data_IF_248503134280
#
_entry.id   IF_248503134280
#
_cell.length_a   1.000
_cell.length_b   1.000
_cell.length_c   1.000
_cell.angle_alpha   90.00
_cell.angle_beta   90.00
_cell.angle_gamma   90.00
#
_symmetry.space_group_name_H-M   'P 1'
#
loop_
_entity.id
_entity.type
_entity.pdbx_description
1 polymer ?
#
# COMPACT_ATOMS: atom_id res chain seq x y z
N UNK A 1 58.13 -13.00 -62.55
CA UNK A 1 56.78 -14.40 -61.93
C UNK A 1 57.00 -13.81 -60.19
N UNK A 2 56.05 -13.29 -59.98
CA UNK A 2 55.85 -12.46 -58.78
C UNK A 2 54.53 -13.22 -58.15
N UNK A 3 54.15 -14.19 -57.61
CA UNK A 3 52.84 -15.12 -56.91
C UNK A 3 52.23 -13.66 -55.70
N UNK A 4 51.19 -13.35 -55.99
CA UNK A 4 50.71 -12.05 -54.98
C UNK A 4 49.95 -13.62 -54.16
N UNK A 5 49.87 -13.61 -52.93
CA UNK A 5 49.23 -14.69 -51.93
C UNK A 5 48.32 -13.65 -51.11
N UNK A 6 47.03 -13.95 -51.73
CA UNK A 6 45.93 -12.79 -50.81
C UNK A 6 45.45 -13.67 -49.82
N UNK A 7 45.73 -12.87 -48.45
CA UNK A 7 44.47 -13.62 -47.18
C UNK A 7 43.30 -12.84 -47.09
N UNK A 8 42.77 -13.99 -46.76
CA UNK A 8 41.50 -13.89 -46.96
C UNK A 8 41.34 -13.85 -45.28
N UNK A 9 41.21 -12.59 -44.76
CA UNK A 9 41.20 -12.69 -42.97
C UNK A 9 39.66 -12.43 -42.62
N UNK A 10 39.26 -13.79 -42.55
CA UNK A 10 37.79 -13.84 -41.83
C UNK A 10 37.22 -13.03 -40.76
N UNK A 11 36.71 -12.13 -40.75
CA UNK A 11 35.90 -11.72 -39.71
C UNK A 11 34.97 -12.43 -39.39
N UNK A 12 34.89 -12.80 -38.02
CA UNK A 12 33.69 -13.62 -37.38
C UNK A 12 33.41 -12.41 -36.90
N UNK A 13 31.74 -12.39 -36.96
CA UNK A 13 31.13 -11.10 -36.86
C UNK A 13 30.20 -11.84 -35.41
N UNK A 14 31.10 -11.97 -34.28
CA UNK A 14 30.18 -12.27 -33.32
C UNK A 14 28.96 -11.59 -32.69
N UNK A 15 27.76 -12.57 -32.91
CA UNK A 15 26.02 -11.98 -33.25
C UNK A 15 26.41 -11.99 -31.56
N UNK A 16 26.12 -10.86 -30.75
CA UNK A 16 25.86 -10.77 -29.54
C UNK A 16 24.06 -10.96 -29.67
N UNK A 17 23.60 -12.28 -29.22
CA UNK A 17 22.28 -12.79 -28.84
C UNK A 17 22.09 -12.14 -27.75
N UNK A 18 21.79 -10.69 -27.60
CA UNK A 18 20.75 -9.71 -26.55
C UNK A 18 19.55 -11.37 -26.04
N UNK A 19 20.54 -11.37 -24.66
CA UNK A 19 19.35 -11.87 -23.99
C UNK A 19 17.78 -11.75 -23.77
N UNK A 20 16.88 -11.99 -24.29
CA UNK A 20 15.80 -11.22 -24.02
C UNK A 20 15.63 -11.53 -22.65
N UNK A 21 15.45 -9.74 -22.03
CA UNK A 21 15.26 -9.61 -20.31
C UNK A 21 13.77 -10.48 -20.49
N UNK A 22 13.82 -11.24 -19.45
CA UNK A 22 12.76 -12.14 -19.17
C UNK A 22 11.50 -11.61 -19.21
N UNK A 23 10.73 -11.64 -19.21
CA UNK A 23 9.02 -10.87 -19.41
C UNK A 23 8.59 -10.69 -18.20
N UNK A 24 8.92 -9.72 -17.32
CA UNK A 24 8.65 -8.84 -16.48
C UNK A 24 6.99 -9.03 -15.89
N UNK A 25 7.25 -9.71 -14.54
CA UNK A 25 5.69 -9.97 -13.88
C UNK A 25 5.44 -9.05 -14.24
N UNK A 26 4.33 -8.34 -14.33
CA UNK A 26 3.86 -6.91 -13.40
C UNK A 26 3.46 -6.62 -12.27
N UNK A 27 4.20 -5.80 -11.50
CA UNK A 27 4.23 -5.19 -10.04
C UNK A 27 2.59 -5.02 -9.73
N UNK A 28 1.84 -5.32 -9.03
CA UNK A 28 0.54 -5.38 -8.48
C UNK A 28 0.59 -3.84 -7.21
N UNK A 29 1.72 -4.23 -6.26
CA UNK A 29 2.05 -3.78 -5.24
C UNK A 29 2.82 -4.39 -4.04
N UNK A 30 2.44 -3.73 -2.62
CA UNK A 30 3.45 -4.50 -1.76
C UNK A 30 2.25 -4.86 -0.65
N UNK A 31 2.66 -5.93 0.14
CA UNK A 31 1.79 -5.92 1.23
C UNK A 31 3.09 -6.23 2.11
N UNK A 32 2.73 -6.38 3.76
CA UNK A 32 3.16 -7.19 5.05
C UNK A 32 2.35 -8.69 5.41
N UNK A 33 3.15 -9.44 5.62
CA UNK A 33 2.26 -10.89 5.57
C UNK A 33 2.44 -10.99 6.70
N UNK A 34 1.78 -12.31 7.10
CA UNK A 34 1.62 -13.17 8.81
C UNK A 34 2.85 -12.65 9.34
N UNK A 35 4.02 -12.96 9.31
CA UNK A 35 5.03 -12.55 9.87
C UNK A 35 5.64 -11.75 10.22
N UNK A 36 5.16 -10.34 9.64
CA UNK A 36 5.49 -8.96 9.24
C UNK A 36 6.71 -8.94 8.01
N UNK A 37 6.69 -9.97 7.66
CA UNK A 37 7.46 -9.81 6.39
C UNK A 37 7.13 -8.50 4.80
N UNK A 38 7.78 -7.81 4.09
CA UNK A 38 7.21 -7.30 3.46
C UNK A 38 7.31 -7.96 2.14
N UNK A 39 6.37 -8.31 1.15
CA UNK A 39 6.63 -9.04 -0.25
C UNK A 39 5.70 -8.56 -1.28
N UNK A 40 6.45 -8.28 -2.53
CA UNK A 40 5.51 -7.71 -3.60
C UNK A 40 4.81 -8.68 -3.90
N UNK A 41 3.49 -8.02 -4.83
CA UNK A 41 2.72 -9.07 -5.52
C UNK A 41 2.79 -8.83 -6.64
N UNK A 42 2.76 -9.55 -7.32
CA UNK A 42 2.85 -9.81 -8.70
C UNK A 42 1.76 -10.34 -9.53
N UNK A 43 1.94 -10.47 -10.57
CA UNK A 43 0.82 -11.05 -11.59
C UNK A 43 -0.01 -9.72 -12.69
N UNK A 44 -1.60 -10.55 -12.80
CA UNK A 44 -2.14 -10.16 -13.30
C UNK A 44 -4.10 -9.68 -12.75
N UNK A 45 -5.03 -9.44 -12.32
CA UNK A 45 -5.94 -9.88 -11.74
C UNK A 45 -6.37 -11.39 -11.35
N UNK A 46 -6.94 -11.77 -10.62
CA UNK A 46 -6.99 -13.61 -10.55
C UNK A 46 -5.95 -13.93 -11.16
N UNK A 47 -4.73 -13.68 -11.16
CA UNK A 47 -3.26 -14.84 -11.13
C UNK A 47 -2.14 -14.04 -10.60
N UNK A 48 -2.33 -14.05 -8.99
CA UNK A 48 -1.17 -13.25 -8.13
C UNK A 48 -0.82 -14.03 -7.81
N UNK A 49 1.14 -13.55 -7.79
CA UNK A 49 1.97 -14.48 -6.81
C UNK A 49 2.94 -13.49 -5.82
N UNK A 50 3.12 -14.51 -4.77
CA UNK A 50 3.82 -13.65 -3.91
C UNK A 50 5.44 -14.15 -4.31
N UNK A 51 6.13 -12.38 -4.37
CA UNK A 51 7.55 -12.73 -4.65
C UNK A 51 8.38 -12.84 -3.27
N UNK A 52 9.50 -12.89 -3.25
CA UNK A 52 10.48 -13.42 -2.29
C UNK A 52 10.44 -11.87 -0.88
N UNK A 53 10.32 -12.04 0.08
CA UNK A 53 10.82 -11.44 1.29
C UNK A 53 11.51 -10.27 0.94
N UNK A 54 11.27 -8.84 0.93
CA UNK A 54 11.98 -7.78 0.47
C UNK A 54 12.34 -7.19 1.81
N UNK A 55 11.57 -7.23 2.78
CA UNK A 55 12.63 -6.94 4.30
C UNK A 55 11.39 -7.58 5.35
N UNK A 56 12.35 -7.47 6.42
CA UNK A 56 11.68 -8.54 7.66
C UNK A 56 11.36 -7.62 8.90
N UNK A 57 10.41 -7.82 9.68
CA UNK A 57 10.42 -6.56 10.94
C UNK A 57 9.55 -5.65 10.86
N UNK A 58 8.66 -6.04 9.53
CA UNK A 58 7.19 -4.30 8.91
C UNK A 58 6.83 -4.41 9.74
N UNK A 59 6.55 -3.24 10.82
CA UNK A 59 5.27 -3.28 11.80
C UNK A 59 3.82 -2.49 10.94
N UNK A 60 4.49 -1.75 9.92
CA UNK A 60 3.23 -1.16 8.76
C UNK A 60 3.79 -1.09 7.60
N UNK A 61 3.09 -0.55 6.36
CA UNK A 61 3.92 -0.36 5.15
C UNK A 61 2.37 0.31 4.38
N UNK A 62 2.63 1.78 3.33
CA UNK A 62 1.85 1.75 2.40
C UNK A 62 2.68 2.71 0.83
N UNK A 63 1.93 2.11 0.18
CA UNK A 63 2.58 2.19 -0.91
C UNK A 63 1.54 2.74 -2.15
N UNK A 64 2.40 3.41 -2.91
CA UNK A 64 1.17 4.18 -4.08
C UNK A 64 2.36 3.97 -5.05
N UNK A 65 1.85 4.62 -6.30
CA UNK A 65 3.03 4.38 -7.61
C UNK A 65 4.26 5.35 -7.49
N UNK A 66 4.28 6.28 -5.87
CA UNK A 66 5.26 7.54 -6.30
C UNK A 66 5.90 6.80 -4.57
N UNK A 67 5.63 6.96 -3.72
CA UNK A 67 6.01 6.75 -2.76
C UNK A 67 5.54 5.28 -1.85
N UNK A 68 6.84 4.87 -1.12
CA UNK A 68 5.96 3.67 -0.31
C UNK A 68 7.53 3.80 1.02
N UNK A 69 6.96 3.79 1.98
CA UNK A 69 6.90 4.32 3.31
C UNK A 69 6.71 2.71 3.52
N UNK A 70 7.70 2.36 5.10
CA UNK A 70 7.55 0.92 5.42
C UNK A 70 8.05 1.29 7.02
N UNK A 71 7.15 0.94 7.99
CA UNK A 71 7.80 1.05 9.36
C UNK A 71 8.42 0.25 9.67
N UNK A 72 9.28 -0.14 10.59
CA UNK A 72 10.23 -0.92 11.36
C UNK A 72 9.92 -0.44 12.83
N UNK A 73 10.41 -0.89 13.59
CA UNK A 73 10.05 -0.49 15.31
C UNK A 73 11.51 0.63 15.86
N UNK A 74 11.61 1.62 15.04
CA UNK A 74 12.24 2.55 15.24
C UNK A 74 12.40 3.50 14.30
N UNK A 75 12.33 2.98 12.97
CA UNK A 75 12.39 3.64 11.78
C UNK A 75 11.33 3.41 10.64
N UNK A 76 10.96 4.88 9.74
CA UNK A 76 10.48 4.59 8.63
C UNK A 76 11.44 4.37 7.47
N UNK A 77 11.61 3.54 6.47
CA UNK A 77 12.16 3.23 5.33
C UNK A 77 11.57 3.79 4.15
N UNK A 78 12.03 4.65 3.62
CA UNK A 78 11.48 4.80 1.92
C UNK A 78 12.40 4.19 0.63
N UNK A 79 12.46 4.13 -0.75
CA UNK A 79 12.76 3.60 -1.31
C UNK A 79 14.54 4.69 -1.50
N UNK A 80 14.12 5.73 -0.97
CA UNK A 80 15.69 6.53 -1.25
C UNK A 80 16.64 6.74 0.47
N UNK A 81 15.52 6.80 1.25
CA UNK A 81 16.53 6.93 3.02
C UNK A 81 16.08 6.04 3.54
N UNK A 82 16.27 6.46 4.90
CA UNK A 82 15.82 5.95 6.44
C UNK A 82 16.01 7.39 7.64
N UNK A 83 14.40 7.03 8.14
CA UNK A 83 14.63 8.35 9.19
C UNK A 83 14.03 8.05 10.08
N UNK A 84 14.89 8.10 11.93
CA UNK A 84 14.03 7.59 13.21
C UNK A 84 13.12 8.66 13.24
N UNK A 85 12.02 7.11 14.08
CA UNK A 85 10.32 7.39 14.37
C UNK A 85 10.82 6.89 15.60
N UNK A 86 9.21 7.21 15.95
CA UNK A 86 8.91 6.75 17.35
C UNK A 86 8.70 5.38 17.33
N UNK A 87 8.60 4.30 18.38
CA UNK A 87 8.16 3.14 18.28
C UNK A 87 7.39 2.38 17.87
N UNK A 88 7.04 1.61 17.50
CA UNK A 88 5.70 0.84 17.30
C UNK A 88 5.03 1.02 15.80
N UNK A 89 3.95 0.95 15.01
CA UNK A 89 3.29 0.91 14.27
C UNK A 89 2.96 2.19 13.74
N UNK A 90 2.84 2.95 12.34
CA UNK A 90 2.34 3.78 11.83
C UNK A 90 1.11 3.98 10.94
N UNK A 91 0.55 4.60 11.29
CA UNK A 91 -0.62 4.91 10.17
C UNK A 91 -0.28 5.98 8.69
N UNK A 92 -0.23 5.47 7.60
CA UNK A 92 0.76 6.24 6.43
C UNK A 92 -0.55 7.47 5.56
N UNK A 93 -0.87 8.60 5.10
CA UNK A 93 -1.16 8.66 4.41
C UNK A 93 -0.25 9.73 3.27
N UNK A 94 -0.99 8.28 2.07
CA UNK A 94 0.43 8.82 1.04
C UNK A 94 -0.20 10.25 -0.10
N UNK A 95 0.00 10.87 -0.58
CA UNK A 95 -0.12 12.11 -0.94
C UNK A 95 1.24 12.65 -2.18
N UNK A 96 0.78 11.95 -3.54
CA UNK A 96 2.45 12.13 -4.48
C UNK A 96 3.58 11.24 -3.67
N UNK A 97 4.73 12.16 -3.48
CA UNK A 97 5.95 12.18 -2.91
C UNK A 97 6.10 12.75 -1.39
N UNK A 98 5.41 12.91 -0.63
CA UNK A 98 4.56 13.36 0.49
C UNK A 98 3.89 12.59 0.78
N UNK A 99 3.83 12.23 3.02
CA UNK A 99 3.14 11.63 2.93
C UNK A 99 2.25 12.54 4.58
N UNK A 100 1.62 12.28 4.93
CA UNK A 100 1.24 12.47 6.52
C UNK A 100 1.01 10.80 7.62
N UNK A 101 2.30 11.02 8.59
CA UNK A 101 1.92 10.01 9.24
C UNK A 101 1.79 10.19 10.56
N UNK A 102 0.91 9.26 11.50
CA UNK A 102 0.23 9.13 12.59
C UNK A 102 1.20 7.97 13.06
N UNK A 103 1.54 8.26 14.70
CA UNK A 103 1.65 7.58 14.97
C UNK A 103 1.07 7.15 16.70
N UNK A 104 0.33 6.02 17.08
CA UNK A 104 -0.74 5.98 17.58
C UNK A 104 -0.35 5.84 19.12
N UNK A 105 0.72 5.20 18.85
CA UNK A 105 1.58 5.08 20.47
C UNK A 105 2.24 6.45 21.61
N UNK A 106 2.40 7.62 20.36
CA UNK A 106 2.29 8.72 20.87
C UNK A 106 1.42 9.95 20.38
N UNK A 107 0.49 9.86 19.81
CA UNK A 107 -0.78 10.50 19.37
C UNK A 107 0.16 11.74 18.84
N UNK A 108 0.95 11.54 17.76
CA UNK A 108 2.09 12.35 17.27
C UNK A 108 1.50 12.17 15.62
N UNK A 109 0.95 13.49 14.70
CA UNK A 109 1.08 13.60 13.74
C UNK A 109 2.50 14.19 13.04
N UNK A 110 2.80 13.99 11.61
CA UNK A 110 4.08 13.83 11.39
C UNK A 110 3.78 14.29 9.68
N UNK A 111 4.67 15.61 8.56
CA UNK A 111 4.54 15.52 7.51
C UNK A 111 5.82 14.65 7.33
N UNK A 112 6.08 12.88 6.20
CA UNK A 112 7.10 13.01 5.58
C UNK A 112 7.08 13.68 3.70
N UNK A 113 8.75 14.44 3.96
CA UNK A 113 9.06 14.87 2.95
C UNK A 113 10.30 14.84 2.99
N UNK A 114 11.08 14.11 1.68
CA UNK A 114 12.49 14.24 1.05
C UNK A 114 13.29 13.95 2.42
N UNK A 115 12.72 12.69 2.93
CA UNK A 115 13.50 11.42 4.01
C UNK A 115 13.40 12.62 5.45
N UNK A 116 12.85 12.84 5.58
CA UNK A 116 12.23 13.55 6.91
C UNK A 116 11.04 13.43 7.23
N UNK A 117 11.33 14.01 8.80
CA UNK A 117 10.16 14.07 9.57
C UNK A 117 9.80 15.03 10.36
N UNK A 118 8.98 16.23 10.25
CA UNK A 118 8.27 17.12 10.64
C UNK A 118 7.06 17.31 11.19
N UNK A 119 7.21 17.29 12.36
CA UNK A 119 6.17 17.22 13.64
C UNK A 119 4.85 17.97 13.12
N UNK A 120 3.59 17.95 13.44
CA UNK A 120 2.72 18.71 13.03
C UNK A 120 1.46 18.77 14.32
N UNK A 121 1.67 19.95 14.46
CA UNK A 121 0.38 20.53 16.06
C UNK A 121 -0.95 20.17 15.51
N UNK A 122 -1.67 18.81 15.24
CA UNK A 122 -2.56 18.57 14.95
C UNK A 122 -3.16 18.05 16.33
N UNK A 123 -4.46 18.45 16.27
CA UNK A 123 -4.61 17.70 17.77
C UNK A 123 -5.97 16.84 17.41
N UNK A 124 -6.05 15.64 17.01
CA UNK A 124 -7.51 15.09 16.09
C UNK A 124 -7.94 14.11 17.52
N UNK A 125 -9.61 13.94 18.12
CA UNK A 125 -10.08 13.15 18.95
C UNK A 125 -10.36 11.54 18.40
N UNK A 126 -10.41 10.99 19.13
CA UNK A 126 -10.43 9.41 19.22
C UNK A 126 -9.42 9.01 18.39
N UNK A 127 -9.98 7.13 18.10
CA UNK A 127 -9.13 6.58 17.67
C UNK A 127 -8.91 6.86 15.83
N UNK A 128 -7.59 7.24 15.93
CA UNK A 128 -7.32 7.14 14.29
C UNK A 128 -6.90 5.88 13.56
N UNK A 129 -8.03 5.90 12.12
CA UNK A 129 -8.19 4.58 11.46
C UNK A 129 -7.42 4.42 10.37
N UNK A 130 -7.25 5.87 9.51
CA UNK A 130 -6.73 6.12 8.25
C UNK A 130 -6.64 7.84 8.21
N UNK A 131 -5.75 8.37 7.46
CA UNK A 131 -5.50 9.62 6.98
C UNK A 131 -5.19 9.66 5.69
N UNK A 132 -5.00 10.94 5.07
CA UNK A 132 -4.70 11.54 4.14
C UNK A 132 -4.19 13.37 4.36
N UNK A 133 -4.21 14.11 3.42
CA UNK A 133 -3.36 15.32 3.78
C UNK A 133 -4.31 15.94 4.67
N UNK A 134 -5.92 15.99 4.43
CA UNK A 134 -6.54 16.79 4.72
C UNK A 134 -8.04 16.30 5.28
N UNK A 135 -8.01 15.14 5.72
CA UNK A 135 -8.61 14.65 5.99
C UNK A 135 -8.37 13.45 7.24
N UNK A 136 -9.14 12.72 8.25
CA UNK A 136 -8.66 11.76 8.74
C UNK A 136 -9.95 11.15 9.12
N UNK A 137 -9.79 9.68 9.65
CA UNK A 137 -10.96 8.99 9.56
C UNK A 137 -10.74 8.57 11.26
N UNK A 138 -11.60 9.11 12.02
CA UNK A 138 -11.75 8.33 13.43
C UNK A 138 -13.13 7.73 13.65
N UNK A 139 -12.37 6.64 14.66
CA UNK A 139 -13.70 5.75 15.37
C UNK A 139 -14.52 6.73 16.25
N UNK A 140 -15.45 6.19 15.57
CA UNK A 140 -16.92 7.05 16.86
C UNK A 140 -17.63 5.68 17.72
N UNK A 141 -18.66 6.17 18.66
CA UNK A 141 -19.39 4.85 19.01
C UNK A 141 -20.20 3.93 18.34
N UNK A 142 -20.72 4.97 17.37
CA UNK A 142 -22.06 4.54 15.95
C UNK A 142 -21.53 4.52 14.66
N UNK A 143 -19.79 4.46 14.61
CA UNK A 143 -19.62 4.51 13.11
C UNK A 143 -17.71 4.84 13.27
N UNK A 144 -18.16 5.59 12.02
CA UNK A 144 -16.84 6.55 11.74
C UNK A 144 -16.70 7.68 11.29
N UNK A 145 -16.43 9.04 11.77
CA UNK A 145 -16.27 10.32 11.06
C UNK A 145 -14.96 10.30 10.57
N UNK A 146 -15.36 11.02 9.51
CA UNK A 146 -14.46 11.86 8.18
C UNK A 146 -14.43 13.06 9.22
N UNK A 147 -13.14 13.72 9.64
CA UNK A 147 -12.61 15.07 10.16
C UNK A 147 -11.36 15.71 9.43
N UNK A 148 -11.41 17.02 9.36
CA UNK A 148 -10.15 17.70 9.08
C UNK A 148 -9.55 17.55 10.41
N UNK A 149 -8.12 18.06 9.91
CA UNK A 149 -7.02 18.29 11.21
C UNK A 149 -7.20 19.48 12.07
N UNK A 150 -8.10 20.01 12.26
CA UNK A 150 -8.83 20.78 13.25
C UNK A 150 -10.29 20.61 13.59
N UNK A 151 -10.64 18.76 13.74
CA UNK A 151 -11.63 18.44 13.82
C UNK A 151 -13.05 18.84 13.59
N UNK A 152 -13.27 19.57 12.51
CA UNK A 152 -14.66 19.50 11.72
C UNK A 152 -14.76 18.65 10.94
N UNK A 153 -16.26 18.03 11.25
CA UNK A 153 -16.63 17.13 10.48
C UNK A 153 -16.67 17.25 9.15
N UNK A 154 -16.26 16.18 8.09
CA UNK A 154 -16.35 16.06 6.65
C UNK A 154 -17.39 15.03 6.56
N UNK A 155 -17.54 14.09 7.26
CA UNK A 155 -18.71 12.77 6.65
C UNK A 155 -18.98 11.98 8.15
N UNK A 156 -20.27 11.39 8.10
CA UNK A 156 -20.38 10.20 9.32
C UNK A 156 -20.76 9.11 8.81
N UNK A 157 -20.02 7.97 8.58
CA UNK A 157 -20.21 6.74 8.26
C UNK A 157 -20.88 6.04 9.28
N UNK A 158 -22.38 5.56 9.14
CA UNK A 158 -23.00 4.90 10.27
C UNK A 158 -22.57 3.23 10.08
N UNK A 159 -22.94 2.54 10.90
CA UNK A 159 -22.17 1.07 10.89
C UNK A 159 -21.03 0.47 10.58
N UNK A 160 -20.29 1.42 10.14
CA UNK A 160 -18.87 1.28 10.32
C UNK A 160 -18.18 0.62 11.13
N UNK A 161 -17.89 -0.53 11.68
CA UNK A 161 -17.11 -0.91 13.04
C UNK A 161 -15.67 -1.65 12.90
N UNK A 162 -15.48 -1.34 11.21
CA UNK A 162 -13.82 -2.22 11.27
C UNK A 162 -12.86 -1.14 10.89
N UNK A 163 -11.84 -1.75 10.10
CA UNK A 163 -10.72 -0.76 9.60
C UNK A 163 -11.15 -0.16 8.73
N UNK A 164 -10.93 1.30 8.00
CA UNK A 164 -10.96 2.02 7.22
C UNK A 164 -9.73 2.42 6.17
N UNK A 165 -10.14 2.90 5.32
CA UNK A 165 -8.68 3.69 4.00
C UNK A 165 -9.48 4.75 3.34
N UNK A 166 -8.79 5.75 3.79
CA UNK A 166 -9.12 6.92 2.39
C UNK A 166 -8.26 6.75 1.71
N UNK A 167 -9.14 6.69 0.29
CA UNK A 167 -8.45 6.57 -0.77
C UNK A 167 -8.83 8.44 -1.10
N UNK A 168 -7.88 8.44 -2.50
CA UNK A 168 -8.14 9.66 -3.32
C UNK A 168 -8.67 9.72 -3.47
N UNK A 169 -10.13 9.06 -4.30
CA UNK A 169 -11.16 9.55 -4.29
C UNK A 169 -12.40 8.45 -4.18
N UNK A 170 -12.97 9.03 -2.30
CA UNK A 170 -13.12 7.92 -1.39
C UNK A 170 -12.86 7.04 -0.24
N UNK A 171 -13.61 6.45 0.00
CA UNK A 171 -13.16 5.16 1.04
C UNK A 171 -13.22 3.72 0.76
N UNK A 172 -12.38 2.93 1.74
CA UNK A 172 -13.28 1.47 2.12
C UNK A 172 -12.89 1.53 3.13
N UNK A 173 -13.97 0.71 3.72
CA UNK A 173 -14.36 0.69 5.03
C UNK A 173 -15.08 -0.74 5.55
N UNK A 174 -14.83 -1.52 6.61
CA UNK A 174 -15.21 -3.02 6.78
C UNK A 174 -16.89 -2.52 8.02
N UNK A 175 -17.88 -3.27 7.50
CA UNK A 175 -18.69 -3.48 8.67
C UNK A 175 -18.96 -5.14 8.95
N UNK A 176 -19.71 -5.27 9.83
CA UNK A 176 -19.53 -6.58 10.53
C UNK A 176 -19.07 -7.83 9.53
N UNK A 177 -19.89 -7.82 8.53
CA UNK A 177 -19.82 -9.31 7.58
C UNK A 177 -19.58 -8.45 6.05
N UNK A 178 -18.95 -7.30 5.66
CA UNK A 178 -18.90 -6.46 4.68
C UNK A 178 -17.82 -5.94 4.33
N UNK A 179 -16.88 -5.57 3.33
CA UNK A 179 -16.30 -4.64 2.99
C UNK A 179 -17.20 -3.41 1.83
N UNK A 180 -16.94 -2.32 2.11
CA UNK A 180 -17.62 -1.51 1.32
C UNK A 180 -16.45 -0.42 0.68
N UNK A 181 -16.39 -0.60 -0.68
CA UNK A 181 -15.49 0.44 -1.51
C UNK A 181 -16.59 1.40 -1.90
N UNK A 182 -16.51 2.99 -1.33
CA UNK A 182 -17.86 4.50 -1.75
C UNK A 182 -16.26 4.88 -2.39
N UNK A 183 -16.91 4.99 -3.81
CA UNK A 183 -16.04 6.07 -5.13
C UNK A 183 -17.46 7.48 -4.92
N UNK A 184 -16.86 8.77 -6.12
CA UNK A 184 -17.63 9.24 -6.85
C UNK A 184 -19.09 8.57 -7.45
N UNK A 185 -18.18 7.48 -8.02
CA UNK A 185 -19.33 6.72 -9.23
C UNK A 185 -20.59 5.63 -8.19
N UNK A 186 -20.73 5.69 -6.75
CA UNK A 186 -21.18 5.11 -6.15
C UNK A 186 -20.73 3.77 -5.16
N UNK A 187 -21.29 2.99 -4.24
CA UNK A 187 -20.88 2.12 -3.53
C UNK A 187 -21.14 0.04 -3.80
N UNK A 188 -19.99 -0.40 -3.97
CA UNK A 188 -19.61 -1.50 -4.01
C UNK A 188 -19.82 -2.31 -2.99
N UNK A 189 -20.31 -3.26 -2.76
CA UNK A 189 -19.97 -3.90 -1.40
C UNK A 189 -19.50 -5.60 -1.60
N UNK A 190 -18.54 -6.18 -1.09
CA UNK A 190 -17.98 -7.40 -0.93
C UNK A 190 -18.19 -8.09 0.33
N UNK A 191 -18.64 -9.35 0.34
CA UNK A 191 -18.96 -10.43 1.90
C UNK A 191 -17.36 -10.77 1.96
N UNK A 192 -17.08 -9.92 3.34
CA UNK A 192 -16.11 -10.48 4.42
C UNK A 192 -16.34 -9.89 5.58
N UNK A 193 -16.42 -11.17 6.22
CA UNK A 193 -16.65 -11.16 7.81
C UNK A 193 -15.06 -11.22 8.49
N UNK A 194 -15.26 -10.59 9.35
CA UNK A 194 -14.24 -10.52 10.42
C UNK A 194 -12.51 -9.24 10.17
N UNK A 195 -12.89 -8.50 9.12
CA UNK A 195 -12.08 -8.13 8.76
C UNK A 195 -10.96 -6.83 9.80
N UNK A 196 -9.68 -7.68 9.38
CA UNK A 196 -9.14 -7.12 10.58
C UNK A 196 -7.65 -5.93 9.92
N UNK A 197 -7.56 -5.67 8.71
CA UNK A 197 -6.93 -4.43 8.32
C UNK A 197 -7.20 -4.15 7.34
N UNK A 198 -6.98 -2.57 6.48
CA UNK A 198 -7.13 -2.15 5.36
C UNK A 198 -5.73 -1.67 4.66
N UNK A 199 -5.49 -1.87 4.14
CA UNK A 199 -4.08 -1.04 3.40
C UNK A 199 -3.87 -0.73 2.33
N UNK A 200 -3.24 0.60 1.57
CA UNK A 200 -2.53 0.72 0.74
C UNK A 200 -1.82 -0.84 0.00
N UNK A 201 -2.13 -0.97 -1.25
CA UNK A 201 -1.26 -2.15 -1.57
C UNK A 201 -0.16 -1.60 -3.13
N UNK A 202 -0.48 -0.48 -3.52
CA UNK A 202 -0.66 0.30 -4.88
C UNK A 202 -1.55 1.17 -4.98
N UNK A 203 -1.41 1.76 -6.25
CA UNK A 203 -2.44 2.74 -7.13
C UNK A 203 -4.00 1.75 -7.55
N UNK A 204 -4.15 1.09 -7.68
CA UNK A 204 -5.31 0.41 -8.39
C UNK A 204 -5.53 -1.06 -7.15
N UNK A 205 -4.99 -1.10 -5.74
CA UNK A 205 -5.25 -2.05 -5.27
C UNK A 205 -5.11 -1.91 -4.02
N UNK A 206 -6.01 -2.27 -3.12
CA UNK A 206 -6.20 -2.43 -1.67
C UNK A 206 -5.95 -4.06 -0.89
N UNK A 207 -4.75 -4.03 -0.22
CA UNK A 207 -4.71 -5.56 0.64
C UNK A 207 -5.96 -5.26 1.87
N UNK A 208 -6.86 -6.31 2.22
CA UNK A 208 -7.67 -6.70 3.07
C UNK A 208 -7.43 -7.83 3.74
N UNK A 209 -7.07 -7.47 5.40
CA UNK A 209 -6.50 -9.03 6.08
C UNK A 209 -7.88 -9.44 6.58
N UNK A 210 -8.66 -10.56 6.52
CA UNK A 210 -9.87 -11.27 6.79
C UNK A 210 -9.82 -12.33 7.33
N UNK A 211 -9.89 -13.06 8.70
CA UNK A 211 -9.49 -14.21 9.07
C UNK A 211 -8.27 -15.38 8.86
N UNK A 212 -7.37 -14.35 8.88
CA UNK A 212 -6.10 -14.99 8.72
C UNK A 212 -5.64 -14.80 7.21
N UNK A 213 -6.71 -15.06 6.04
CA UNK A 213 -6.01 -15.01 4.87
C UNK A 213 -5.83 -12.92 4.31
N UNK A 214 -5.33 -12.95 3.05
CA UNK A 214 -4.87 -11.44 2.60
C UNK A 214 -5.86 -11.51 1.87
N UNK A 215 -6.52 -10.47 0.75
CA UNK A 215 -7.29 -10.28 0.12
C UNK A 215 -6.66 -9.07 -0.89
N UNK A 216 -7.03 -8.88 -2.14
CA UNK A 216 -6.86 -7.70 -3.10
C UNK A 216 -7.75 -7.70 -3.78
N UNK A 217 -8.50 -5.88 -3.00
CA UNK A 217 -9.44 -5.50 -3.54
C UNK A 217 -9.05 -4.32 -4.51
N UNK A 218 -9.76 -4.67 -5.98
CA UNK A 218 -9.32 -3.86 -7.24
C UNK A 218 -10.10 -2.24 -6.99
N UNK A 219 -9.69 -1.13 -7.20
CA UNK A 219 -10.20 -0.10 -6.56
C UNK A 219 -10.76 0.85 -7.73
N UNK A 220 -10.28 0.29 -9.08
CA UNK A 220 -10.44 1.10 -10.29
C UNK A 220 -12.08 1.40 -10.75
N UNK A 221 -12.71 2.12 -11.19
CA UNK A 221 -13.98 2.27 -11.47
C UNK A 221 -14.69 1.79 -12.57
N UNK A 222 -15.99 0.67 -11.76
CA UNK A 222 -16.54 -0.13 -13.05
C UNK A 222 -15.37 -1.83 -13.45
N UNK A 223 -14.69 -1.86 -12.68
CA UNK A 223 -13.59 -2.81 -12.59
C UNK A 223 -13.54 -3.24 -10.67
N UNK A 224 -14.34 -3.17 -10.06
CA UNK A 224 -14.02 -3.39 -8.94
C UNK A 224 -14.12 -4.81 -8.46
N UNK A 225 -13.17 -5.26 -7.89
CA UNK A 225 -13.14 -6.88 -7.72
C UNK A 225 -12.19 -7.85 -6.65
N UNK A 226 -12.79 -8.43 -5.80
CA UNK A 226 -12.05 -9.10 -4.64
C UNK A 226 -11.79 -9.98 -5.31
N UNK A 227 -9.84 -10.53 -4.63
CA UNK A 227 -9.61 -11.46 -5.31
C UNK A 227 -8.64 -12.04 -3.98
N UNK A 228 -9.04 -13.27 -3.84
CA UNK A 228 -8.28 -13.87 -2.66
C UNK A 228 -6.44 -14.07 -3.14
N UNK A 229 -5.58 -13.69 -2.24
CA UNK A 229 -4.01 -13.60 -2.46
C UNK A 229 -3.30 -15.20 -2.44
N UNK A 230 -2.35 -15.91 -2.73
CA UNK A 230 -1.39 -16.97 -2.75
C UNK A 230 -0.97 -16.58 -1.48
N UNK A 231 -0.48 -18.27 -0.79
CA UNK A 231 0.14 -17.97 0.33
C UNK A 231 -0.27 -17.94 1.77
N UNK A 232 -1.77 -17.73 1.62
CA UNK A 232 -2.27 -17.04 2.97
C UNK A 232 -3.55 -18.45 3.51
N UNK A 233 -3.96 -19.70 3.01
CA UNK A 233 -4.22 -20.66 3.48
C UNK A 233 -4.00 -20.84 4.89
N UNK A 234 -4.88 -21.41 5.54
CA UNK A 234 -4.37 -21.75 7.38
C UNK A 234 -3.89 -22.91 6.82
#
# INVERSE_FOLDING_TARGET
MRRLLLLFCGVCAAVHTWAQSGIEVPAIGMIVDSSGDLRPVQGVAGSFLLGPTSMSGVLSAACSDQLCLIKTDSKIVSATGETDAPTGPAIFGLSGDEAIVFFPEVHTFARWHNDSLETLDWAVEGDVLSIRPKEIAVRRHDGISIVRPDNSAIEFIPDASGPVLLLAKGVVFATKDQIVLRQDGGEVRFASAGTQSITAMGAHYVAIRARGVIYALRIDPGRESLFLLPGNAP
#
